data_IF_234664177873
#
_entry.id   IF_234664177873
#
_cell.length_a   1.000
_cell.length_b   1.000
_cell.length_c   1.000
_cell.angle_alpha   90.00
_cell.angle_beta   90.00
_cell.angle_gamma   90.00
#
_symmetry.space_group_name_H-M   'P 1'
#
loop_
_entity.id
_entity.type
_entity.pdbx_description
1 polymer ?
#
# COMPACT_ATOMS: atom_id res chain seq x y z
N UNK A 1 -37.35 17.06 18.80
CA UNK A 1 -36.26 17.39 19.44
C UNK A 1 -35.71 15.87 19.82
N UNK A 2 -36.09 14.96 19.88
CA UNK A 2 -35.96 13.04 20.30
C UNK A 2 -35.34 13.01 18.40
N UNK A 3 -36.00 13.17 17.86
CA UNK A 3 -35.73 12.49 16.64
C UNK A 3 -34.43 13.20 15.61
N UNK A 4 -34.67 14.20 16.19
CA UNK A 4 -32.80 14.76 15.51
C UNK A 4 -31.83 14.42 16.33
N UNK A 5 -31.95 14.36 17.61
CA UNK A 5 -30.96 13.35 18.11
C UNK A 5 -30.32 11.82 17.68
N UNK A 6 -31.78 10.97 17.34
CA UNK A 6 -31.23 9.63 16.52
C UNK A 6 -30.81 9.92 15.44
N UNK A 7 -31.34 10.90 14.46
CA UNK A 7 -30.72 10.83 13.21
C UNK A 7 -29.33 11.16 13.36
N UNK A 8 -28.61 12.07 13.77
CA UNK A 8 -27.18 12.68 14.36
C UNK A 8 -26.86 11.23 14.88
N UNK A 9 -27.30 10.17 15.74
CA UNK A 9 -26.62 9.15 15.69
C UNK A 9 -26.38 8.09 14.87
N UNK A 10 -27.17 8.14 14.26
CA UNK A 10 -27.22 6.79 12.98
C UNK A 10 -26.13 7.26 11.62
N UNK A 11 -26.32 8.71 12.22
CA UNK A 11 -25.49 9.23 10.81
C UNK A 11 -24.05 9.29 11.37
N UNK A 12 -23.76 9.42 12.79
CA UNK A 12 -22.03 8.98 12.95
C UNK A 12 -22.10 7.68 13.43
N UNK A 13 -22.70 7.08 13.31
CA UNK A 13 -22.43 5.33 13.91
C UNK A 13 -22.54 4.81 12.05
N UNK A 14 -23.18 5.16 11.04
CA UNK A 14 -22.84 5.31 9.34
C UNK A 14 -21.68 5.71 9.13
N UNK A 15 -20.97 6.71 9.59
CA UNK A 15 -19.81 7.01 9.25
C UNK A 15 -18.93 6.78 9.78
N UNK A 16 -18.73 6.38 11.60
CA UNK A 16 -17.93 5.33 12.09
C UNK A 16 -17.36 3.98 11.06
N UNK A 17 -18.28 3.37 10.90
CA UNK A 17 -18.41 1.94 10.17
C UNK A 17 -17.70 2.08 8.75
N UNK A 18 -18.46 2.78 7.94
CA UNK A 18 -17.17 3.43 7.13
C UNK A 18 -15.92 3.66 6.76
N UNK A 19 -15.48 4.61 8.31
CA UNK A 19 -14.16 4.79 8.23
C UNK A 19 -13.50 3.51 8.39
N UNK A 20 -13.91 2.44 9.56
CA UNK A 20 -13.21 1.06 10.08
C UNK A 20 -13.18 0.49 8.76
N UNK A 21 -14.12 0.42 7.86
CA UNK A 21 -13.88 -0.42 6.67
C UNK A 21 -13.10 -0.19 5.99
N UNK A 22 -12.71 1.23 5.30
CA UNK A 22 -11.54 1.61 5.04
C UNK A 22 -10.51 2.06 5.42
N UNK A 23 -10.10 1.77 6.87
CA UNK A 23 -9.18 1.74 7.69
C UNK A 23 -8.86 0.23 7.35
N UNK A 24 -9.59 -0.65 7.92
CA UNK A 24 -9.31 -2.29 7.90
C UNK A 24 -9.04 -2.88 6.23
N UNK A 25 -9.02 -2.13 5.18
CA UNK A 25 -9.18 -1.95 3.12
C UNK A 25 -7.75 -1.71 2.93
N UNK A 26 -7.45 -0.08 3.37
CA UNK A 26 -5.89 0.62 3.59
C UNK A 26 -5.00 -0.58 4.36
N UNK A 27 -5.39 -1.46 5.80
CA UNK A 27 -4.11 -2.27 6.13
C UNK A 27 -3.95 -3.61 5.24
N UNK A 28 -5.08 -3.91 4.50
CA UNK A 28 -5.21 -5.64 3.70
C UNK A 28 -3.97 -5.01 2.58
N UNK A 29 -4.34 -3.82 1.95
CA UNK A 29 -3.37 -3.14 1.03
C UNK A 29 -1.56 -3.18 1.37
N UNK A 30 -1.45 -2.31 2.70
CA UNK A 30 -0.11 -2.35 3.32
C UNK A 30 0.58 -3.53 3.11
N UNK A 31 -0.19 -4.47 3.96
CA UNK A 31 0.58 -5.47 4.69
C UNK A 31 1.47 -6.53 3.33
N UNK A 32 0.69 -6.62 1.99
CA UNK A 32 1.10 -7.06 1.14
C UNK A 32 2.54 -6.67 0.76
N UNK A 33 3.12 -5.46 0.41
CA UNK A 33 4.10 -5.24 0.26
C UNK A 33 5.14 -5.34 1.56
N UNK A 34 4.70 -4.83 2.13
CA UNK A 34 5.49 -4.98 3.65
C UNK A 34 6.09 -6.36 4.01
N UNK A 35 4.94 -7.45 3.37
CA UNK A 35 5.56 -8.58 4.27
C UNK A 35 6.66 -9.24 2.74
N UNK A 36 6.17 -8.65 1.75
CA UNK A 36 7.43 -8.60 0.62
C UNK A 36 8.79 -8.02 1.19
N UNK A 37 9.06 -7.06 1.91
CA UNK A 37 9.91 -5.90 2.05
C UNK A 37 10.51 -7.31 3.19
N UNK A 38 9.88 -7.91 4.11
CA UNK A 38 10.46 -8.90 5.29
C UNK A 38 10.73 -10.30 4.89
N UNK A 39 9.99 -10.83 3.26
CA UNK A 39 10.38 -11.85 2.25
C UNK A 39 11.90 -11.27 2.05
N UNK A 40 11.66 -10.67 1.48
CA UNK A 40 13.10 -9.74 0.48
C UNK A 40 14.15 -9.94 1.63
N UNK A 41 14.16 -9.31 2.95
CA UNK A 41 15.10 -9.43 3.34
C UNK A 41 15.70 -10.69 4.10
N UNK A 42 14.80 -11.91 4.61
CA UNK A 42 14.98 -13.27 4.98
C UNK A 42 15.27 -14.27 3.99
N UNK A 43 14.82 -13.89 3.37
CA UNK A 43 15.88 -14.44 1.84
C UNK A 43 16.60 -14.81 1.29
N UNK A 44 17.67 -13.20 1.73
CA UNK A 44 18.89 -13.06 1.19
C UNK A 44 19.93 -13.54 2.45
N UNK A 45 19.01 -13.86 3.59
CA UNK A 45 20.47 -14.12 4.35
C UNK A 45 20.77 -15.71 4.28
N UNK A 46 19.89 -16.82 3.92
CA UNK A 46 20.72 -18.00 3.75
C UNK A 46 21.52 -18.06 3.33
N UNK A 47 21.48 -17.38 1.54
CA UNK A 47 22.42 -17.47 1.29
C UNK A 47 23.81 -16.79 1.47
N UNK A 48 23.76 -15.63 2.24
CA UNK A 48 24.60 -14.84 2.68
C UNK A 48 25.78 -15.67 3.95
N UNK A 49 24.90 -16.21 4.58
CA UNK A 49 25.36 -17.63 5.57
C UNK A 49 26.12 -18.20 4.64
N UNK A 50 26.13 -19.13 3.58
CA UNK A 50 27.13 -20.04 2.71
C UNK A 50 28.14 -18.64 1.84
N UNK A 51 28.33 -17.82 2.17
CA UNK A 51 29.21 -17.02 1.55
C UNK A 51 28.84 -17.13 -0.08
N UNK A 52 27.60 -17.48 -0.42
CA UNK A 52 27.33 -17.49 -2.23
C UNK A 52 27.10 -16.00 -2.57
N UNK A 53 26.86 -15.26 -2.26
CA UNK A 53 27.26 -13.53 -2.43
C UNK A 53 27.65 -12.83 -1.27
N UNK A 54 28.36 -11.56 -1.59
CA UNK A 54 28.29 -10.28 -0.29
C UNK A 54 26.70 -9.78 -0.15
N UNK A 55 26.68 -10.07 0.65
CA UNK A 55 25.27 -9.54 1.25
C UNK A 55 24.75 -7.93 1.28
N UNK A 56 26.08 -7.27 1.85
CA UNK A 56 26.13 -6.12 1.73
C UNK A 56 26.14 -5.08 0.36
N UNK A 57 26.68 -6.03 -0.40
CA UNK A 57 26.56 -5.01 -1.57
C UNK A 57 25.60 -5.55 -2.59
N UNK A 58 25.28 -6.48 -2.30
CA UNK A 58 24.08 -7.31 -3.45
C UNK A 58 22.44 -6.90 -3.07
N UNK A 59 22.16 -6.78 -1.78
CA UNK A 59 20.58 -7.23 -1.46
C UNK A 59 20.02 -5.49 -1.31
N UNK A 60 21.22 -4.36 -1.40
CA UNK A 60 20.91 -2.63 -1.55
C UNK A 60 20.33 -2.78 -2.77
N UNK A 61 21.40 -3.50 -4.06
CA UNK A 61 20.29 -3.48 -5.62
C UNK A 61 19.03 -3.79 -5.25
N UNK A 62 18.83 -5.58 -5.12
CA UNK A 62 17.62 -6.06 -5.31
C UNK A 62 16.02 -5.68 -3.95
N UNK A 63 16.82 -4.66 -3.19
CA UNK A 63 15.77 -4.02 -2.48
C UNK A 63 15.69 -2.62 -3.14
N UNK A 64 16.40 -1.77 -3.77
CA UNK A 64 16.58 -0.43 -4.38
C UNK A 64 15.37 -1.10 -5.77
N UNK A 65 15.53 -2.39 -6.81
CA UNK A 65 14.82 -2.53 -7.38
C UNK A 65 13.65 -2.99 -7.16
N UNK A 66 13.34 -3.65 -5.96
CA UNK A 66 11.95 -4.07 -5.28
C UNK A 66 11.21 -2.88 -5.06
N UNK A 67 11.98 -1.63 -4.67
CA UNK A 67 10.98 -0.86 -4.37
C UNK A 67 10.31 -0.06 -5.32
N UNK A 68 10.98 -0.02 -6.90
CA UNK A 68 10.78 0.58 -7.91
C UNK A 68 9.84 -0.27 -8.23
N UNK A 69 9.44 -2.17 -8.38
CA UNK A 69 8.71 -3.05 -8.55
C UNK A 69 7.65 -2.21 -8.12
N UNK A 70 7.15 -2.15 -6.94
CA UNK A 70 6.46 -1.71 -5.45
C UNK A 70 5.84 -0.22 -6.00
N UNK A 71 6.38 0.62 -6.04
CA UNK A 71 6.18 1.97 -6.25
C UNK A 71 5.09 2.08 -7.92
N UNK A 72 5.72 1.60 -8.91
CA UNK A 72 5.13 0.69 -10.26
C UNK A 72 3.97 0.45 -10.17
N UNK A 73 3.99 -0.82 -9.42
CA UNK A 73 2.47 -1.77 -9.25
C UNK A 73 1.42 -0.82 -8.41
N UNK A 74 1.88 -0.45 -7.42
CA UNK A 74 1.13 0.71 -6.74
C UNK A 74 0.63 2.14 -7.96
N UNK A 75 1.52 2.74 -9.02
CA UNK A 75 1.19 3.30 -9.53
C UNK A 75 -0.27 3.15 -10.44
N UNK A 76 0.22 1.18 -10.89
CA UNK A 76 -1.02 0.41 -12.37
C UNK A 76 -1.55 0.22 -11.89
N UNK A 77 -2.02 -0.37 -10.51
CA UNK A 77 -2.82 -1.30 -10.00
C UNK A 77 -4.63 -0.69 -9.96
N UNK A 78 -5.44 -0.89 -10.90
CA UNK A 78 -6.52 -0.48 -10.33
C UNK A 78 -7.33 -0.89 -9.11
N UNK A 79 -7.00 0.14 -7.96
CA UNK A 79 -7.66 0.18 -6.54
C UNK A 79 -9.22 -0.03 -6.44
N UNK A 80 -9.70 -1.12 -6.64
CA UNK A 80 -10.95 -1.38 -6.66
C UNK A 80 -12.23 -0.48 -7.79
N UNK A 81 -11.61 0.00 -8.67
CA UNK A 81 -11.67 1.12 -9.44
C UNK A 81 -12.67 0.36 -10.67
N UNK A 82 -12.44 -0.97 -11.14
CA UNK A 82 -12.97 -2.05 -11.79
C UNK A 82 -14.02 -2.67 -10.69
N UNK A 83 -14.08 -2.76 -9.80
CA UNK A 83 -15.52 -3.09 -8.73
C UNK A 83 -16.35 -2.48 -8.75
N UNK A 84 -16.05 -0.92 -8.80
CA UNK A 84 -16.99 0.11 -8.74
C UNK A 84 -17.79 0.23 -9.88
N UNK A 85 -17.24 0.28 -11.05
CA UNK A 85 -17.44 0.61 -12.27
C UNK A 85 -18.58 -0.47 -12.66
N UNK A 86 -17.95 -1.76 -12.11
CA UNK A 86 -18.45 -3.49 -12.59
C UNK A 86 -19.47 -3.56 -11.51
N UNK A 87 -20.08 -3.02 -10.64
CA UNK A 87 -20.77 -2.88 -9.73
C UNK A 87 -22.37 -1.69 -10.43
N UNK A 88 -21.53 -0.66 -10.58
CA UNK A 88 -22.48 0.72 -11.55
C UNK A 88 -23.55 0.28 -12.66
N UNK A 89 -22.45 -0.89 -13.62
CA UNK A 89 -22.86 -1.14 -15.17
C UNK A 89 -23.71 -2.22 -14.69
N UNK A 90 -23.45 -3.49 -13.69
CA UNK A 90 -24.43 -4.01 -13.30
C UNK A 90 -25.92 -3.84 -12.82
N UNK A 91 -25.72 -2.88 -11.89
CA UNK A 91 -27.05 -1.91 -11.45
C UNK A 91 -27.81 -0.88 -12.14
N UNK A 92 -27.41 -0.65 -13.37
CA UNK A 92 -27.88 0.55 -14.33
C UNK A 92 -27.94 1.73 -13.67
N UNK A 93 -26.91 2.10 -12.58
CA UNK A 93 -26.90 3.01 -11.48
C UNK A 93 -26.14 4.13 -12.12
N UNK A 94 -26.72 5.49 -12.23
CA UNK A 94 -25.87 6.76 -13.20
C UNK A 94 -24.68 6.92 -12.46
N UNK A 95 -23.61 7.30 -13.05
CA UNK A 95 -22.31 7.43 -12.72
C UNK A 95 -22.34 8.75 -12.47
N UNK A 96 -22.27 8.74 -11.26
CA UNK A 96 -21.92 9.92 -10.70
C UNK A 96 -20.35 11.23 -10.41
N UNK A 97 -20.34 12.05 -10.46
CA UNK A 97 -19.40 12.80 -9.78
C UNK A 97 -18.94 12.58 -8.76
N UNK A 98 -19.47 12.03 -7.98
CA UNK A 98 -19.46 11.52 -6.33
C UNK A 98 -18.79 10.06 -6.49
N UNK A 99 -18.90 9.43 -7.26
CA UNK A 99 -18.31 7.93 -7.94
C UNK A 99 -16.50 8.11 -8.15
N UNK A 100 -16.60 9.06 -9.10
CA UNK A 100 -15.63 9.58 -9.56
C UNK A 100 -14.54 10.02 -8.40
N UNK A 101 -15.42 10.85 -7.46
CA UNK A 101 -14.18 11.37 -6.66
C UNK A 101 -14.08 10.40 -5.55
N UNK A 102 -14.82 9.57 -5.21
CA UNK A 102 -14.34 8.72 -4.41
C UNK A 102 -13.01 7.59 -4.92
N UNK A 103 -13.35 7.04 -6.01
CA UNK A 103 -12.20 6.41 -6.62
C UNK A 103 -11.00 7.02 -6.68
N UNK A 104 -11.17 8.32 -7.29
CA UNK A 104 -9.54 9.22 -7.64
C UNK A 104 -9.17 9.55 -5.90
N UNK A 105 -10.04 9.68 -4.91
CA UNK A 105 -9.46 9.97 -3.85
C UNK A 105 -9.19 7.93 -3.42
N UNK A 106 -9.45 7.25 -3.20
CA UNK A 106 -8.97 5.89 -2.79
C UNK A 106 -7.48 5.34 -3.73
N UNK A 107 -7.84 5.55 -5.05
CA UNK A 107 -6.30 5.71 -5.93
C UNK A 107 -5.41 6.55 -5.58
N UNK A 108 -5.77 7.70 -5.09
CA UNK A 108 -4.74 8.81 -4.41
C UNK A 108 -3.59 7.89 -2.92
N UNK A 109 -4.75 7.61 -2.25
CA UNK A 109 -4.30 7.40 -0.91
C UNK A 109 -3.75 5.69 -0.94
N UNK A 110 -3.90 4.99 -2.07
CA UNK A 110 -3.28 3.72 -2.09
C UNK A 110 -1.73 3.82 -2.60
N UNK A 111 -1.74 4.58 -4.17
CA UNK A 111 -0.40 5.11 -4.67
C UNK A 111 0.10 5.76 -3.64
N UNK A 112 0.01 6.66 -2.50
CA UNK A 112 0.95 6.81 -1.40
C UNK A 112 1.33 6.34 -0.39
N UNK A 113 0.23 4.97 -0.14
CA UNK A 113 0.73 3.72 0.16
C UNK A 113 2.09 3.22 -0.19
N UNK A 114 1.85 2.69 -1.25
CA UNK A 114 3.13 1.98 -2.51
C UNK A 114 4.14 3.00 -2.35
N UNK A 115 3.44 4.29 -2.64
CA UNK A 115 5.40 5.18 -2.76
C UNK A 115 5.91 4.75 -1.47
N UNK A 116 5.30 5.12 0.12
CA UNK A 116 5.86 5.61 1.26
C UNK A 116 6.24 4.00 1.32
N UNK A 117 6.20 2.31 1.13
CA UNK A 117 6.28 1.52 1.29
C UNK A 117 7.56 1.38 0.38
N UNK A 118 7.20 1.10 -0.95
CA UNK A 118 9.04 1.68 -1.98
C UNK A 118 9.90 2.77 -1.51
N UNK A 119 9.33 3.72 -0.81
CA UNK A 119 10.63 4.85 0.01
C UNK A 119 11.00 4.03 1.13
N UNK A 120 10.66 2.78 1.40
CA UNK A 120 10.85 2.21 2.81
C UNK A 120 12.09 1.29 2.12
N UNK A 121 11.91 0.74 1.48
CA UNK A 121 12.70 -0.66 0.24
C UNK A 121 13.61 0.35 0.04
N UNK A 122 13.84 1.53 -0.59
CA UNK A 122 14.83 2.07 -0.88
C UNK A 122 15.85 2.94 -0.21
N UNK A 123 15.41 3.13 0.89
CA UNK A 123 16.05 3.81 2.36
C UNK A 123 16.61 2.66 2.94
N UNK A 124 16.15 1.43 3.05
CA UNK A 124 16.70 0.41 3.45
C UNK A 124 18.03 0.16 2.60
N UNK A 125 17.70 -0.06 1.54
CA UNK A 125 18.88 -0.14 0.54
C UNK A 125 20.06 0.76 0.63
N UNK A 126 19.37 1.74 0.59
CA UNK A 126 20.72 3.02 1.11
C UNK A 126 21.16 2.73 2.25
N UNK A 127 20.67 2.64 3.47
CA UNK A 127 20.94 2.37 4.71
C UNK A 127 22.20 0.70 5.03
N UNK A 128 22.06 -0.26 4.09
CA UNK A 128 22.28 -1.22 3.79
C UNK A 128 24.03 -1.02 2.86
N UNK A 129 23.29 -0.25 2.26
CA UNK A 129 24.68 -0.28 0.83
C UNK A 129 25.89 0.80 1.62
N UNK A 130 25.48 2.05 2.59
CA UNK A 130 26.32 2.91 3.41
C UNK A 130 27.21 2.01 4.64
N UNK A 131 26.19 1.34 5.26
CA UNK A 131 26.73 0.26 6.19
C UNK A 131 27.72 -1.05 6.12
N UNK A 132 27.49 -1.36 4.42
CA UNK A 132 28.29 -2.60 3.74
C UNK A 132 29.84 -1.81 3.28
N UNK A 133 29.72 -0.51 2.55
CA UNK A 133 30.55 0.39 2.15
C UNK A 133 31.52 1.09 2.90
N UNK A 134 31.40 1.17 4.14
CA UNK A 134 32.36 2.00 5.08
C UNK A 134 32.99 3.07 5.21
N UNK A 135 32.03 3.79 5.65
CA UNK A 135 32.38 5.15 6.32
C UNK A 135 32.39 4.44 7.93
N UNK A 136 32.97 3.41 8.13
CA UNK A 136 33.88 3.26 9.47
C UNK A 136 34.24 1.66 9.85
#
# INVERSE_FOLDING_TARGET
>A
MYESLESDRRSSLEAEEVRVAARRARWHFTIYPLAGLAVLLLLGVPPALLRLFNYGTTMPLFLFLGGIVVIFYGAWYDFGAREVVGNLIQHQLPFGPADLDYIYRQQFWLTLIYLGVGGLYMTTALLMFVLAGGIL
#
